data_IF_496796045991
#
_entry.id   IF_496796045991
#
_cell.length_a   1.000
_cell.length_b   1.000
_cell.length_c   1.000
_cell.angle_alpha   90.00
_cell.angle_beta   90.00
_cell.angle_gamma   90.00
#
_symmetry.space_group_name_H-M   'P 1'
#
loop_
_entity.id
_entity.type
_entity.pdbx_description
1 polymer ?
#
# COMPACT_ATOMS: atom_id res chain seq x y z
N UNK A 1 -5.88 -3.94 24.02
CA UNK A 1 -4.61 -3.00 24.18
C UNK A 1 -3.68 -3.44 23.69
N UNK A 2 -3.34 -2.27 22.49
CA UNK A 2 -2.25 -2.47 21.46
C UNK A 2 -0.75 -2.28 21.86
N UNK A 3 -0.55 -3.21 22.36
CA UNK A 3 1.05 -3.35 22.21
C UNK A 3 1.78 -1.91 21.47
N UNK A 4 2.71 -0.84 21.77
CA UNK A 4 4.05 -0.23 20.55
C UNK A 4 4.88 -0.39 21.23
N UNK A 5 4.86 -1.42 20.09
CA UNK A 5 6.23 -1.89 19.74
C UNK A 5 7.63 -1.35 19.62
N UNK A 6 7.33 0.33 19.54
CA UNK A 6 8.50 1.03 19.76
C UNK A 6 8.90 1.63 21.17
N UNK A 7 7.48 1.05 22.11
CA UNK A 7 7.74 1.39 23.52
C UNK A 7 8.38 0.21 23.91
N UNK A 8 8.36 -0.71 23.55
CA UNK A 8 9.14 -2.27 23.91
C UNK A 8 10.57 -2.07 23.76
N UNK A 9 10.89 -1.78 22.89
CA UNK A 9 12.26 -1.74 22.49
C UNK A 9 12.78 -0.86 22.97
N UNK A 10 12.29 0.41 23.51
CA UNK A 10 12.77 1.49 24.61
C UNK A 10 13.02 0.74 25.90
N UNK A 11 12.37 -0.25 26.37
CA UNK A 11 12.61 -0.79 27.77
C UNK A 11 13.47 -2.20 27.72
N UNK A 12 14.41 -1.90 26.56
CA UNK A 12 15.37 -3.15 26.41
C UNK A 12 16.44 -2.67 26.73
N UNK A 13 17.07 -2.91 27.73
CA UNK A 13 18.80 -2.79 27.72
C UNK A 13 19.60 -2.45 27.13
N UNK A 14 19.31 -3.54 26.12
CA UNK A 14 20.29 -3.62 24.91
C UNK A 14 19.91 -2.27 23.45
N UNK A 15 19.30 -1.28 24.01
CA UNK A 15 18.59 -0.44 22.97
C UNK A 15 19.00 0.74 23.98
N UNK A 16 19.37 0.88 25.19
CA UNK A 16 19.94 2.10 25.79
C UNK A 16 20.54 2.97 24.99
N UNK A 17 20.55 4.33 25.22
CA UNK A 17 21.01 4.92 24.15
C UNK A 17 21.48 4.96 22.97
N UNK A 18 20.94 4.14 22.43
CA UNK A 18 20.86 3.51 20.81
C UNK A 18 20.26 4.40 19.54
N UNK A 19 18.98 4.47 20.22
CA UNK A 19 17.53 5.04 19.47
C UNK A 19 18.08 6.80 19.16
N UNK A 20 18.59 6.96 18.15
CA UNK A 20 19.02 8.85 18.04
C UNK A 20 17.48 9.35 17.77
N UNK A 21 16.61 8.80 16.73
CA UNK A 21 15.45 9.57 16.56
C UNK A 21 13.79 8.66 16.67
N UNK A 22 13.00 9.29 17.17
CA UNK A 22 11.72 8.09 17.11
C UNK A 22 10.68 9.70 16.56
N UNK A 23 10.16 9.13 15.42
CA UNK A 23 9.09 9.44 14.73
C UNK A 23 7.85 9.31 14.06
N UNK A 24 6.79 9.29 15.10
CA UNK A 24 5.34 8.60 15.09
C UNK A 24 4.69 9.27 13.87
N UNK A 25 4.41 8.34 13.41
CA UNK A 25 3.96 8.93 11.72
C UNK A 25 2.44 8.45 12.29
N UNK A 26 1.65 9.68 11.56
CA UNK A 26 0.48 9.65 12.39
C UNK A 26 -0.93 8.61 11.00
N UNK A 27 -1.62 7.65 11.69
CA UNK A 27 -2.29 6.83 10.92
C UNK A 27 -3.18 7.93 9.53
N UNK A 28 -3.46 7.33 8.36
CA UNK A 28 -3.75 8.30 7.57
C UNK A 28 -4.86 7.46 6.61
N UNK A 29 -6.63 7.98 6.87
CA UNK A 29 -7.26 7.15 6.41
C UNK A 29 -7.35 6.64 4.66
N UNK A 30 -7.91 5.71 4.44
CA UNK A 30 -7.50 5.35 2.69
C UNK A 30 -8.48 6.10 2.48
N UNK A 31 -8.00 6.68 0.95
CA UNK A 31 -9.16 7.27 0.18
C UNK A 31 -9.23 6.62 -0.79
N UNK A 32 -10.44 6.51 -0.93
CA UNK A 32 -11.11 5.82 -2.32
C UNK A 32 -11.75 6.71 -2.92
N UNK A 33 -11.43 6.47 -4.44
CA UNK A 33 -12.09 6.78 -6.00
C UNK A 33 -12.98 5.60 -6.87
N UNK A 34 -14.10 6.14 -7.54
CA UNK A 34 -14.16 5.59 -8.68
C UNK A 34 -13.56 5.87 -9.87
N UNK A 35 -12.65 5.12 -10.95
CA UNK A 35 -12.33 5.84 -12.20
C UNK A 35 -13.36 6.17 -12.90
N UNK A 36 -12.93 7.07 -13.86
CA UNK A 36 -13.55 7.91 -14.84
C UNK A 36 -14.77 6.69 -15.78
N UNK A 37 -14.24 5.77 -15.70
CA UNK A 37 -15.00 4.45 -16.47
C UNK A 37 -14.83 3.61 -15.79
N UNK A 38 -16.28 2.39 -15.57
CA UNK A 38 -16.11 1.11 -14.86
C UNK A 38 -14.96 0.53 -15.43
N UNK A 39 -14.86 -0.58 -14.30
CA UNK A 39 -14.09 -1.54 -14.92
C UNK A 39 -14.75 -2.58 -15.63
N UNK A 40 -14.15 -3.33 -16.48
CA UNK A 40 -14.91 -4.53 -17.27
C UNK A 40 -15.45 -5.53 -16.12
N UNK A 41 -16.67 -6.49 -16.75
CA UNK A 41 -17.09 -6.95 -15.85
C UNK A 41 -16.06 -8.23 -15.25
N UNK A 42 -15.53 -8.83 -16.05
CA UNK A 42 -14.29 -9.87 -15.64
C UNK A 42 -13.55 -9.33 -14.57
N UNK A 43 -13.19 -8.25 -14.74
CA UNK A 43 -12.08 -7.82 -13.50
C UNK A 43 -12.75 -7.24 -12.34
N UNK A 44 -14.26 -6.61 -12.47
CA UNK A 44 -14.80 -6.59 -11.52
C UNK A 44 -14.80 -7.75 -10.47
N UNK A 45 -15.54 -8.64 -11.39
CA UNK A 45 -15.22 -10.29 -10.13
C UNK A 45 -14.12 -10.99 -9.84
N UNK A 46 -13.56 -10.66 -10.59
CA UNK A 46 -11.73 -10.98 -10.25
C UNK A 46 -11.52 -10.48 -9.04
N UNK A 47 -11.56 -9.11 -8.73
CA UNK A 47 -11.20 -7.75 -7.70
C UNK A 47 -12.12 -8.30 -6.73
N UNK A 48 -13.51 -8.71 -6.71
CA UNK A 48 -14.30 -8.51 -5.64
C UNK A 48 -14.17 -10.01 -5.48
N UNK A 49 -13.47 -11.37 -5.91
CA UNK A 49 -13.26 -12.95 -5.29
C UNK A 49 -11.72 -12.52 -4.74
N UNK A 50 -11.56 -11.29 -4.74
CA UNK A 50 -10.06 -11.31 -3.91
C UNK A 50 -10.48 -10.63 -2.62
N UNK A 51 -11.31 -10.05 -2.61
CA UNK A 51 -11.58 -9.06 -1.44
C UNK A 51 -11.39 -7.47 -1.89
N UNK A 52 -10.98 -7.07 -2.79
CA UNK A 52 -11.23 -5.28 -3.17
C UNK A 52 -12.47 -5.18 -4.47
N UNK A 53 -13.44 -4.14 -3.38
CA UNK A 53 -14.76 -3.82 -3.68
C UNK A 53 -14.80 -2.36 -4.11
N UNK A 54 -13.11 -1.48 -3.62
CA UNK A 54 -12.91 -0.29 -4.22
C UNK A 54 -11.40 -0.37 -4.14
N UNK A 55 -11.20 0.71 -5.01
CA UNK A 55 -10.07 1.57 -5.62
C UNK A 55 -9.79 2.42 -4.86
N UNK A 56 -8.37 2.37 -4.33
CA UNK A 56 -7.50 3.71 -3.44
C UNK A 56 -7.70 4.63 -4.91
N UNK A 57 -7.88 6.19 -4.27
CA UNK A 57 -8.01 7.12 -5.21
C UNK A 57 -6.61 7.16 -6.31
N UNK A 58 -5.42 6.73 -5.75
CA UNK A 58 -4.37 6.80 -6.84
C UNK A 58 -4.63 5.82 -7.74
N UNK A 59 -5.30 4.83 -7.25
CA UNK A 59 -5.32 3.33 -8.31
C UNK A 59 -6.24 3.64 -9.49
N UNK A 60 -7.46 4.67 -8.92
CA UNK A 60 -8.28 5.11 -10.13
C UNK A 60 -7.70 6.09 -11.08
N UNK A 61 -6.77 7.03 -10.43
CA UNK A 61 -6.21 7.70 -10.81
C UNK A 61 -5.59 7.50 -12.51
N UNK A 62 -4.60 6.20 -11.75
CA UNK A 62 -3.43 5.48 -12.44
C UNK A 62 -4.21 4.56 -13.76
N UNK A 63 -5.43 4.18 -13.18
CA UNK A 63 -6.19 3.48 -14.29
C UNK A 63 -6.81 4.14 -15.37
N UNK A 64 -7.43 5.55 -14.82
CA UNK A 64 -7.65 6.56 -16.19
C UNK A 64 -6.52 6.92 -16.98
N UNK A 65 -5.30 7.13 -16.55
CA UNK A 65 -4.16 7.63 -16.93
C UNK A 65 -3.79 6.63 -17.76
N UNK A 66 -3.75 5.35 -17.51
CA UNK A 66 -3.43 4.30 -18.37
C UNK A 66 -4.59 4.27 -19.65
N UNK A 67 -5.83 4.33 -19.55
CA UNK A 67 -6.81 4.29 -20.73
C UNK A 67 -6.55 5.30 -21.89
N UNK A 68 -5.57 6.48 -21.45
CA UNK A 68 -5.29 7.32 -22.51
C UNK A 68 -3.94 6.92 -23.34
N UNK A 69 -3.76 5.82 -23.46
CA UNK A 69 -3.07 5.41 -23.84
C UNK A 69 -3.00 3.69 -24.63
N UNK A 70 -3.48 2.95 -23.38
CA UNK A 70 -4.32 1.28 -23.92
C UNK A 70 -3.35 -0.14 -23.99
N UNK A 71 -2.43 0.39 -22.54
CA UNK A 71 -1.85 -0.95 -21.93
C UNK A 71 -2.33 -1.47 -20.40
N UNK A 72 -3.21 -2.19 -20.10
CA UNK A 72 -3.92 -2.44 -18.94
C UNK A 72 -2.92 -3.37 -17.70
N UNK A 73 -2.12 -2.95 -17.35
CA UNK A 73 -0.92 -2.96 -16.04
C UNK A 73 -1.95 -3.05 -14.93
N UNK A 74 -2.74 -4.04 -14.31
CA UNK A 74 -2.93 -3.58 -12.68
C UNK A 74 -2.14 -3.96 -12.27
N UNK A 75 -1.38 -3.22 -11.28
CA UNK A 75 -0.56 -2.95 -10.44
C UNK A 75 -1.34 -3.11 -9.02
N UNK A 76 -1.86 -4.26 -8.70
CA UNK A 76 -2.43 -4.46 -7.06
C UNK A 76 -1.07 -4.06 -6.46
N UNK A 77 -1.57 -2.77 -5.77
CA UNK A 77 -0.85 -2.20 -4.36
C UNK A 77 -0.43 -3.02 -3.87
N UNK A 78 0.93 -3.87 -3.58
CA UNK A 78 1.55 -5.00 -2.26
C UNK A 78 1.08 -4.02 -1.02
N UNK A 79 0.25 -4.58 -0.27
CA UNK A 79 -0.17 -3.98 0.97
C UNK A 79 0.90 -3.61 1.90
N UNK A 80 1.58 -2.16 1.63
CA UNK A 80 2.76 -1.28 2.31
C UNK A 80 3.99 -1.95 1.86
N UNK A 81 4.14 -2.57 0.56
CA UNK A 81 5.27 -3.31 0.40
C UNK A 81 6.79 -2.28 0.00
N UNK A 82 7.23 -1.96 0.56
CA UNK A 82 9.09 -1.15 0.60
C UNK A 82 9.34 -2.25 0.47
N UNK A 83 10.55 -2.90 -0.63
CA UNK A 83 11.02 -3.83 -0.61
C UNK A 83 10.07 -5.54 -1.19
N UNK A 84 10.76 -5.53 -2.52
CA UNK A 84 12.00 -6.19 -3.06
C UNK A 84 12.79 -5.02 -4.03
N UNK A 85 13.45 -4.39 -3.49
CA UNK A 85 14.86 -4.20 -4.86
C UNK A 85 15.24 -5.78 -5.14
N UNK A 86 15.22 -5.60 -6.21
CA UNK A 86 16.15 -7.22 -6.84
C UNK A 86 17.48 -6.85 -6.46
N UNK A 87 17.86 -8.23 -6.29
CA UNK A 87 19.03 -8.75 -5.53
C UNK A 87 19.53 -9.03 -7.37
N UNK A 88 20.20 -7.97 -7.60
CA UNK A 88 21.14 -8.41 -9.03
C UNK A 88 22.85 -8.49 -8.47
N UNK A 89 23.23 -9.79 -8.73
CA UNK A 89 24.83 -10.02 -7.97
C UNK A 89 25.29 -9.09 -9.46
N UNK A 90 26.73 -8.83 -8.90
CA UNK A 90 27.82 -9.85 -9.18
C UNK A 90 28.32 -10.56 -7.69
#
# INVERSE_FOLDING_TARGET
MSIDFAELLRRQSGYAGQIAHIQPIPARPARYAEPAEPLPSPLQEALAARGVTQLYSHQAAALDAARTGAHLGIVTATASGKTPCTRSPP
#
